data_IF_748949383406
#
_entry.id   IF_748949383406
#
_cell.length_a   1.000
_cell.length_b   1.000
_cell.length_c   1.000
_cell.angle_alpha   90.00
_cell.angle_beta   90.00
_cell.angle_gamma   90.00
#
_symmetry.space_group_name_H-M   'P 1'
#
loop_
_entity.id
_entity.type
_entity.pdbx_description
1 polymer ?
#
# COMPACT_ATOMS: atom_id res chain seq x y z
N UNK A 1 82.37 98.62 27.34
CA UNK A 1 81.27 97.66 27.22
C UNK A 1 80.59 97.96 26.73
N UNK A 2 79.72 97.70 26.09
CA UNK A 2 78.41 97.33 25.53
C UNK A 2 77.21 95.97 25.61
N UNK A 3 76.38 96.67 25.79
CA UNK A 3 74.88 95.16 26.72
C UNK A 3 75.22 94.36 25.94
N UNK A 4 75.63 94.04 24.40
CA UNK A 4 76.36 93.00 24.49
C UNK A 4 77.75 91.94 24.95
N UNK A 5 77.88 92.65 25.74
CA UNK A 5 79.14 92.26 26.70
C UNK A 5 78.81 91.57 27.87
N UNK A 6 77.39 91.92 28.12
CA UNK A 6 76.43 91.57 29.47
C UNK A 6 75.61 90.46 29.36
N UNK A 7 75.25 90.20 27.48
CA UNK A 7 74.36 88.94 27.22
C UNK A 7 74.90 87.98 26.54
N UNK A 8 76.19 87.82 26.01
CA UNK A 8 77.19 86.81 25.76
C UNK A 8 77.38 85.79 26.36
N UNK A 9 77.47 84.54 26.57
CA UNK A 9 77.45 83.41 26.78
C UNK A 9 78.88 82.99 26.82
N UNK A 10 79.11 83.19 25.58
CA UNK A 10 80.79 83.07 25.13
C UNK A 10 81.33 84.25 23.72
N UNK A 11 82.52 84.44 24.58
CA UNK A 11 83.46 85.66 23.67
C UNK A 11 83.96 85.53 22.74
N UNK A 12 83.98 86.27 21.13
CA UNK A 12 84.69 85.27 20.52
C UNK A 12 85.94 86.38 19.82
N UNK A 13 86.89 85.95 19.28
CA UNK A 13 87.86 87.25 18.86
C UNK A 13 87.59 87.72 17.77
N UNK A 14 86.83 87.25 16.98
CA UNK A 14 86.54 88.01 15.54
C UNK A 14 84.91 87.51 14.83
N UNK A 15 84.65 88.58 13.95
CA UNK A 15 83.08 87.81 13.77
C UNK A 15 83.39 86.53 12.99
N UNK A 16 84.20 86.20 12.40
CA UNK A 16 84.22 84.55 11.97
C UNK A 16 84.76 83.89 12.93
N UNK A 17 85.30 83.88 13.55
CA UNK A 17 85.41 83.19 14.74
C UNK A 17 83.92 82.79 15.53
N UNK A 18 83.12 84.05 15.73
CA UNK A 18 81.73 84.17 16.14
C UNK A 18 81.19 83.12 15.60
N UNK A 19 81.21 83.48 14.08
CA UNK A 19 80.05 82.13 12.99
C UNK A 19 80.53 81.04 13.48
N UNK A 20 81.97 80.69 13.07
CA UNK A 20 82.29 79.11 13.52
C UNK A 20 82.00 78.26 14.93
N UNK A 21 81.94 79.18 16.07
CA UNK A 21 81.25 78.42 17.51
C UNK A 21 79.70 78.39 17.22
N UNK A 22 79.11 78.87 16.45
CA UNK A 22 78.07 79.40 16.22
C UNK A 22 77.13 78.20 15.21
N UNK A 23 78.12 78.13 14.13
CA UNK A 23 77.65 76.96 13.26
C UNK A 23 78.12 75.80 13.49
N UNK A 24 76.90 75.00 13.15
CA UNK A 24 77.55 73.30 13.23
C UNK A 24 78.54 73.03 12.21
N UNK A 25 78.91 72.06 12.45
CA UNK A 25 80.27 71.69 11.26
C UNK A 25 79.31 70.68 10.29
N UNK A 26 79.41 70.89 9.05
CA UNK A 26 78.87 70.43 8.03
C UNK A 26 78.81 68.89 7.85
N UNK A 27 79.81 68.51 8.07
CA UNK A 27 80.39 66.81 8.15
C UNK A 27 79.42 66.08 9.38
N UNK A 28 79.03 66.53 10.82
CA UNK A 28 78.43 65.90 11.48
C UNK A 28 76.86 66.19 11.30
N UNK A 29 76.63 67.52 10.55
CA UNK A 29 75.06 67.64 9.97
C UNK A 29 74.61 65.98 9.01
N UNK A 30 75.67 66.07 8.11
CA UNK A 30 75.28 65.15 6.55
C UNK A 30 75.67 63.63 7.49
N UNK A 31 76.75 63.35 8.49
CA UNK A 31 76.11 62.57 9.39
C UNK A 31 74.73 61.87 10.24
N UNK A 32 74.55 63.11 11.10
CA UNK A 32 72.97 62.82 11.61
C UNK A 32 71.84 62.54 10.32
N UNK A 33 71.64 63.50 9.29
CA UNK A 33 71.08 63.08 8.06
C UNK A 33 71.26 61.50 7.87
N UNK A 34 72.69 61.01 7.22
CA UNK A 34 72.56 59.77 6.88
C UNK A 34 72.01 58.63 7.82
N UNK A 35 72.03 59.00 9.31
CA UNK A 35 71.60 58.11 10.41
C UNK A 35 70.41 58.25 10.21
N UNK A 36 69.49 59.73 10.42
CA UNK A 36 67.99 59.57 10.18
C UNK A 36 67.17 58.76 9.28
N UNK A 37 68.32 59.13 7.99
CA UNK A 37 67.74 58.17 7.11
C UNK A 37 67.76 56.34 7.23
N UNK A 38 69.12 56.29 7.19
CA UNK A 38 68.87 54.74 7.81
C UNK A 38 67.35 54.50 8.52
N UNK A 39 67.28 55.18 9.73
CA UNK A 39 66.51 54.68 10.71
C UNK A 39 65.66 54.27 10.21
N UNK A 40 65.10 55.64 9.26
CA UNK A 40 63.22 55.92 8.62
C UNK A 40 63.63 54.29 7.71
N UNK A 41 64.43 54.25 6.53
CA UNK A 41 64.45 53.46 6.10
C UNK A 41 64.11 51.53 6.38
N UNK A 42 64.73 51.66 7.96
CA UNK A 42 64.78 50.31 8.14
C UNK A 42 63.43 50.28 9.30
N UNK A 43 62.50 51.31 9.80
CA UNK A 43 61.41 51.35 10.28
C UNK A 43 60.63 51.08 9.03
N UNK A 44 60.55 51.57 8.29
CA UNK A 44 59.54 52.11 6.57
C UNK A 44 59.77 50.47 6.48
N UNK A 45 61.22 49.54 6.04
CA UNK A 45 61.37 47.63 5.39
C UNK A 45 60.32 47.12 6.44
N UNK A 46 60.26 47.48 8.12
CA UNK A 46 60.04 46.72 9.23
C UNK A 46 58.48 46.74 9.22
N UNK A 47 58.16 48.22 9.32
CA UNK A 47 56.44 48.22 8.86
C UNK A 47 56.30 47.73 7.65
N UNK A 48 56.90 47.16 6.46
CA UNK A 48 55.62 46.52 5.38
C UNK A 48 56.06 45.09 5.46
N UNK A 49 57.15 44.53 6.32
CA UNK A 49 57.44 43.03 6.32
C UNK A 49 56.17 43.02 7.35
N UNK A 50 55.77 43.61 8.70
CA UNK A 50 54.96 43.32 9.55
C UNK A 50 53.93 43.18 8.87
N UNK A 51 53.30 44.21 7.94
CA UNK A 51 52.10 44.32 6.97
C UNK A 51 51.86 42.83 6.27
N UNK A 52 52.89 42.55 5.52
CA UNK A 52 53.01 41.41 4.64
C UNK A 52 52.64 40.25 5.44
N UNK A 53 52.95 40.35 6.98
CA UNK A 53 52.71 39.12 7.36
C UNK A 53 51.50 38.92 7.83
N UNK A 54 50.77 39.98 8.50
CA UNK A 54 49.48 40.60 8.60
C UNK A 54 48.29 39.80 7.79
N UNK A 55 48.54 40.33 6.67
CA UNK A 55 47.91 39.72 5.20
C UNK A 55 48.09 38.28 5.04
N UNK A 56 49.16 38.00 5.13
CA UNK A 56 49.45 36.81 4.42
C UNK A 56 48.57 35.84 5.78
N UNK A 57 48.61 35.78 6.93
CA UNK A 57 48.51 35.31 8.17
C UNK A 57 46.56 35.36 8.30
N UNK A 58 45.99 36.30 7.54
CA UNK A 58 44.57 36.24 6.67
C UNK A 58 44.19 35.82 5.78
N UNK A 59 45.25 36.22 4.77
CA UNK A 59 44.53 35.07 4.00
C UNK A 59 44.37 33.59 3.80
N UNK A 60 45.52 33.20 4.89
CA UNK A 60 45.82 31.88 4.75
C UNK A 60 44.90 31.60 6.19
N UNK A 61 43.94 31.91 6.94
CA UNK A 61 42.90 32.05 7.82
C UNK A 61 41.66 31.82 6.87
N UNK A 62 41.68 32.99 6.27
CA UNK A 62 40.12 32.48 5.14
C UNK A 62 40.73 31.55 3.97
N UNK A 63 41.44 30.82 3.48
CA UNK A 63 41.77 29.92 3.06
C UNK A 63 41.25 28.69 3.42
N UNK A 64 42.06 28.32 4.51
CA UNK A 64 41.35 27.53 6.00
C UNK A 64 39.70 27.67 6.23
N UNK A 65 38.91 28.34 5.72
CA UNK A 65 37.82 28.41 6.39
C UNK A 65 37.11 28.14 5.36
N UNK A 66 37.02 28.45 3.98
CA UNK A 66 36.19 28.69 2.90
C UNK A 66 35.53 26.75 2.76
N UNK A 67 36.80 25.46 3.13
CA UNK A 67 36.72 24.15 3.01
C UNK A 67 35.55 23.84 4.41
N UNK A 68 35.63 24.73 5.42
CA UNK A 68 34.61 24.57 6.46
C UNK A 68 33.25 25.00 6.37
N UNK A 69 33.19 26.39 5.48
CA UNK A 69 31.77 26.16 4.90
C UNK A 69 31.47 25.84 3.99
N UNK A 70 31.86 25.49 2.90
CA UNK A 70 30.95 24.20 1.90
C UNK A 70 30.79 22.94 2.57
N UNK A 71 31.66 22.51 3.56
CA UNK A 71 31.28 21.32 4.47
C UNK A 71 29.71 21.35 5.30
N UNK A 72 29.79 22.81 5.79
CA UNK A 72 28.39 22.97 6.57
C UNK A 72 27.81 22.83 5.74
N UNK A 73 27.91 24.27 4.53
CA UNK A 73 26.55 24.06 3.41
C UNK A 73 25.70 22.42 2.72
N UNK A 74 26.89 21.72 2.40
CA UNK A 74 26.71 20.10 2.13
C UNK A 74 25.92 19.65 2.97
N UNK A 75 26.44 19.53 4.57
CA UNK A 75 26.11 18.87 5.65
C UNK A 75 24.31 19.58 5.56
N UNK A 76 23.77 20.72 5.63
CA UNK A 76 22.51 21.54 5.71
C UNK A 76 21.91 20.88 4.70
N UNK A 77 22.38 20.87 3.53
CA UNK A 77 21.46 20.30 2.22
C UNK A 77 21.26 18.88 2.46
N UNK A 78 22.17 18.04 2.95
CA UNK A 78 21.97 16.36 2.85
C UNK A 78 20.69 16.63 4.05
N UNK A 79 20.86 17.15 5.39
CA UNK A 79 19.94 17.20 6.52
C UNK A 79 18.28 17.30 5.83
N UNK A 80 18.46 18.71 5.13
CA UNK A 80 17.14 19.12 4.46
C UNK A 80 16.57 18.15 3.63
N UNK A 81 17.37 17.69 2.58
CA UNK A 81 16.97 16.12 1.90
C UNK A 81 16.51 15.37 3.01
N UNK A 82 17.25 14.41 3.42
CA UNK A 82 16.71 13.50 4.60
C UNK A 82 15.39 13.83 5.26
N UNK A 83 15.41 15.27 5.94
CA UNK A 83 14.15 15.65 6.92
C UNK A 83 12.96 15.91 5.88
N UNK A 84 12.82 16.03 4.68
CA UNK A 84 11.89 16.22 3.97
C UNK A 84 11.82 14.65 2.90
N UNK A 85 12.18 14.04 2.59
CA UNK A 85 12.11 12.50 2.65
C UNK A 85 11.27 11.47 4.08
N UNK A 86 12.00 12.03 5.04
CA UNK A 86 11.47 11.19 6.50
C UNK A 86 9.87 11.91 6.68
N UNK A 87 9.77 13.28 6.53
CA UNK A 87 8.47 14.13 6.85
C UNK A 87 7.44 13.39 5.55
N UNK A 88 7.97 12.99 4.34
CA UNK A 88 6.84 12.57 2.98
C UNK A 88 6.42 11.14 3.47
N UNK A 89 7.64 10.23 4.03
CA UNK A 89 7.39 9.18 4.26
C UNK A 89 6.39 9.16 5.14
N UNK A 90 6.10 9.59 6.71
CA UNK A 90 5.76 10.01 7.41
C UNK A 90 4.33 10.18 7.64
N UNK A 91 3.91 11.10 6.22
CA UNK A 91 2.81 11.55 6.29
C UNK A 91 2.00 10.80 5.15
N UNK A 92 2.65 9.87 4.20
CA UNK A 92 2.24 8.65 3.34
C UNK A 92 1.90 7.63 4.49
N UNK A 93 2.66 7.14 5.47
CA UNK A 93 2.39 6.57 6.35
C UNK A 93 0.99 7.21 7.51
N UNK A 94 0.80 7.74 7.62
CA UNK A 94 -0.40 8.30 8.25
C UNK A 94 -1.85 8.32 7.43
N UNK A 95 -1.41 8.96 6.32
CA UNK A 95 -2.76 8.62 5.31
C UNK A 95 -3.31 7.22 4.75
N UNK A 96 -1.66 6.11 4.59
CA UNK A 96 -2.35 5.12 4.52
C UNK A 96 -2.93 4.22 6.01
N UNK A 97 -3.11 4.49 7.27
CA UNK A 97 -3.17 4.19 8.32
C UNK A 97 -5.02 4.60 8.52
N UNK A 98 -4.81 5.67 8.24
CA UNK A 98 -6.11 6.61 8.21
C UNK A 98 -7.05 5.85 7.10
N UNK A 99 -6.76 6.03 5.87
CA UNK A 99 -7.51 4.86 5.21
C UNK A 99 -7.82 3.47 5.35
N UNK A 100 -7.29 3.11 6.09
CA UNK A 100 -7.06 1.43 6.52
C UNK A 100 -8.02 1.62 7.83
N UNK A 101 -7.87 2.47 8.88
CA UNK A 101 -8.75 2.70 9.72
C UNK A 101 -10.46 2.90 9.23
N UNK A 102 -10.39 3.70 8.32
CA UNK A 102 -11.91 4.19 7.82
C UNK A 102 -12.29 2.99 7.22
N UNK A 103 -11.51 2.23 6.27
CA UNK A 103 -12.07 1.01 5.90
C UNK A 103 -12.52 -0.24 6.46
N UNK A 104 -11.83 -0.36 7.66
CA UNK A 104 -12.31 -1.10 8.86
C UNK A 104 -13.72 -0.69 9.58
N UNK A 105 -13.53 0.45 9.76
CA UNK A 105 -15.00 1.15 10.45
C UNK A 105 -16.25 1.04 9.64
N UNK A 106 -15.81 1.37 8.50
CA UNK A 106 -16.98 1.07 7.16
C UNK A 106 -16.85 -0.66 6.99
N UNK A 107 -15.89 -1.26 7.03
CA UNK A 107 -16.39 -2.77 6.93
C UNK A 107 -17.10 -3.72 8.30
N UNK A 108 -17.04 -2.59 9.78
CA UNK A 108 -17.83 -3.16 10.98
C UNK A 108 -19.04 -2.49 11.04
N UNK A 109 -19.84 -1.59 9.91
CA UNK A 109 -20.81 -1.13 9.69
C UNK A 109 -22.12 -2.34 10.00
N UNK A 110 -22.08 -2.39 11.34
CA UNK A 110 -23.05 -3.35 11.54
C UNK A 110 -24.42 -3.63 10.80
N UNK A 111 -25.03 -2.21 10.51
CA UNK A 111 -25.77 -2.22 9.32
C UNK A 111 -25.44 -3.13 7.95
N UNK A 112 -24.50 -2.69 7.36
CA UNK A 112 -24.02 -3.17 6.49
C UNK A 112 -24.05 -4.45 6.05
N UNK A 113 -23.27 -5.31 7.03
CA UNK A 113 -23.36 -6.63 7.33
C UNK A 113 -24.56 -7.55 7.54
N UNK A 114 -25.22 -6.59 8.96
CA UNK A 114 -26.89 -7.16 8.80
C UNK A 114 -27.81 -7.17 7.07
N UNK A 115 -27.87 -6.11 6.56
CA UNK A 115 -28.22 -6.35 5.26
C UNK A 115 -27.44 -7.40 4.36
N UNK A 116 -26.47 -7.61 3.74
CA UNK A 116 -25.84 -8.53 3.61
C UNK A 116 -26.11 -9.72 3.68
N UNK A 117 -26.53 -10.35 5.44
CA UNK A 117 -26.62 -11.29 6.00
C UNK A 117 -28.28 -11.47 5.64
N UNK A 118 -28.98 -10.89 5.72
CA UNK A 118 -30.30 -10.81 4.96
C UNK A 118 -30.64 -11.00 3.71
N UNK A 119 -29.64 -10.07 3.26
CA UNK A 119 -30.41 -10.89 1.64
C UNK A 119 -29.18 -12.48 1.41
N UNK A 120 -28.83 -12.53 2.17
CA UNK A 120 -27.89 -13.99 1.97
C UNK A 120 -29.00 -15.11 2.45
N UNK A 121 -29.62 -14.85 3.58
CA UNK A 121 -30.81 -15.36 4.63
C UNK A 121 -31.69 -15.88 3.48
N UNK A 122 -32.39 -14.67 2.45
CA UNK A 122 -33.47 -14.52 1.98
C UNK A 122 -33.26 -15.10 1.00
N UNK A 123 -32.32 -15.70 0.26
CA UNK A 123 -32.10 -16.09 -0.90
C UNK A 123 -31.44 -17.59 -1.06
N UNK A 124 -31.40 -18.39 0.36
CA UNK A 124 -31.14 -19.43 1.06
C UNK A 124 -32.44 -19.85 1.49
N UNK A 125 -33.24 -19.43 2.38
CA UNK A 125 -34.98 -19.51 2.44
C UNK A 125 -35.55 -19.87 0.89
N UNK A 126 -35.27 -18.91 -0.23
CA UNK A 126 -36.35 -19.10 -1.15
C UNK A 126 -35.76 -20.28 -2.02
N UNK A 127 -34.14 -20.34 -1.73
CA UNK A 127 -33.43 -21.78 -2.89
C UNK A 127 -33.63 -23.03 -2.15
N UNK A 128 -34.03 -22.67 -0.91
CA UNK A 128 -34.52 -24.26 0.74
C UNK A 128 -36.00 -24.48 -0.12
N UNK A 129 -36.68 -23.30 -0.11
CA UNK A 129 -38.01 -23.54 -0.38
C UNK A 129 -38.05 -24.35 -2.15
N UNK A 130 -37.47 -23.60 -2.73
CA UNK A 130 -37.78 -24.04 -4.04
C UNK A 130 -37.06 -26.00 -4.67
N UNK A 131 -36.09 -25.97 -3.56
CA UNK A 131 -35.07 -27.51 -3.32
C UNK A 131 -36.15 -28.18 -2.88
N UNK A 132 -37.20 -28.48 -1.77
CA UNK A 132 -38.53 -28.62 -1.16
C UNK A 132 -39.50 -28.81 -2.21
N UNK A 133 -40.05 -28.09 -2.89
CA UNK A 133 -40.87 -28.10 -3.87
C UNK A 133 -40.77 -28.96 -4.79
N UNK A 134 -39.77 -28.94 -5.65
CA UNK A 134 -38.55 -30.16 -6.35
C UNK A 134 -38.90 -31.61 -5.65
N UNK A 135 -38.22 -31.56 -4.51
CA UNK A 135 -38.27 -32.69 -4.14
C UNK A 135 -39.66 -33.51 -4.03
N UNK A 136 -40.81 -32.93 -3.57
CA UNK A 136 -42.01 -33.09 -2.92
C UNK A 136 -42.68 -33.66 -4.58
N UNK A 137 -42.70 -32.88 -5.59
CA UNK A 137 -43.21 -32.86 -6.96
C UNK A 137 -42.43 -34.45 -7.69
N UNK A 138 -41.03 -34.31 -7.37
CA UNK A 138 -40.54 -35.80 -7.75
C UNK A 138 -41.11 -37.22 -6.69
N UNK A 139 -40.97 -36.67 -5.61
CA UNK A 139 -41.53 -38.46 -5.10
C UNK A 139 -42.86 -38.39 -5.34
N UNK A 140 -44.10 -37.23 -5.22
CA UNK A 140 -45.30 -37.48 -5.85
C UNK A 140 -45.30 -37.94 -7.02
N UNK A 141 -44.81 -37.84 -8.28
CA UNK A 141 -44.22 -38.28 -9.79
C UNK A 141 -44.11 -39.64 -9.31
N UNK A 142 -42.54 -40.47 -8.22
CA UNK A 142 -42.31 -41.72 -8.19
C UNK A 142 -43.36 -42.33 -7.98
N UNK A 143 -44.57 -42.00 -6.80
CA UNK A 143 -45.26 -42.50 -6.55
C UNK A 143 -46.34 -42.95 -7.28
N UNK A 144 -46.75 -42.00 -7.57
CA UNK A 144 -47.70 -42.10 -8.62
C UNK A 144 -47.54 -43.27 -10.00
N UNK A 145 -46.39 -43.38 -10.42
CA UNK A 145 -45.55 -44.45 -11.34
C UNK A 145 -46.17 -45.67 -10.64
N UNK A 146 -45.07 -45.68 -9.29
CA UNK A 146 -45.11 -47.15 -8.48
C UNK A 146 -47.01 -47.71 -8.67
N UNK A 147 -47.45 -47.17 -8.42
CA UNK A 147 -49.21 -47.10 -8.28
C UNK A 147 -49.56 -47.55 -9.46
N UNK A 148 -49.11 -47.02 -10.60
CA UNK A 148 -49.64 -47.18 -12.28
C UNK A 148 -49.08 -48.54 -12.49
N UNK A 149 -47.96 -48.72 -12.33
CA UNK A 149 -47.19 -50.29 -12.20
C UNK A 149 -47.87 -51.46 -11.50
N UNK A 150 -48.32 -50.96 -9.98
CA UNK A 150 -49.39 -51.96 -9.75
C UNK A 150 -50.68 -52.11 -9.96
N UNK A 151 -51.47 -51.11 -10.45
CA UNK A 151 -52.58 -51.26 -11.51
C UNK A 151 -52.40 -52.18 -12.48
N UNK A 152 -51.01 -51.82 -13.39
CA UNK A 152 -50.69 -52.77 -14.73
C UNK A 152 -50.63 -54.06 -14.60
N UNK A 153 -49.97 -54.48 -13.34
CA UNK A 153 -49.44 -56.11 -12.64
C UNK A 153 -51.00 -56.52 -12.11
N UNK A 154 -51.91 -56.06 -11.51
CA UNK A 154 -53.12 -56.35 -11.23
C UNK A 154 -53.95 -57.28 -11.97
N UNK A 155 -54.57 -58.27 -11.95
CA UNK A 155 -55.06 -59.38 -12.33
C UNK A 155 -56.51 -58.65 -12.29
N UNK A 156 -56.95 -57.66 -11.88
CA UNK A 156 -58.08 -57.23 -12.08
C UNK A 156 -58.02 -56.12 -13.32
N UNK A 157 -57.02 -55.79 -13.75
CA UNK A 157 -56.69 -54.56 -14.81
C UNK A 157 -57.25 -55.29 -16.65
N UNK A 158 -56.37 -56.27 -16.41
CA UNK A 158 -56.79 -57.21 -17.04
C UNK A 158 -58.80 -57.82 -17.60
N UNK A 159 -58.90 -57.96 -16.40
CA UNK A 159 -60.58 -58.42 -16.53
C UNK A 159 -61.12 -56.77 -16.81
N UNK A 160 -61.12 -55.54 -16.37
CA UNK A 160 -62.04 -54.47 -16.40
C UNK A 160 -61.04 -54.00 -17.87
N UNK A 161 -60.59 -54.60 -18.69
CA UNK A 161 -59.96 -54.34 -20.26
C UNK A 161 -61.07 -55.08 -21.13
N UNK A 162 -62.18 -55.60 -20.60
CA UNK A 162 -62.79 -56.60 -21.22
C UNK A 162 -62.68 -58.15 -21.73
N UNK A 163 -61.56 -58.16 -20.97
CA UNK A 163 -61.39 -59.77 -20.94
C UNK A 163 -61.49 -60.70 -20.35
N UNK A 164 -62.49 -61.72 -20.59
CA UNK A 164 -62.88 -62.75 -19.42
C UNK A 164 -61.82 -63.86 -19.46
N UNK A 165 -61.56 -64.41 -17.54
CA UNK A 165 -61.10 -65.18 -17.55
C UNK A 165 -61.90 -66.87 -17.57
N UNK A 166 -61.46 -67.76 -18.73
CA UNK A 166 -62.21 -69.07 -18.34
C UNK A 166 -61.70 -69.97 -17.83
N UNK A 167 -62.71 -70.59 -16.66
CA UNK A 167 -61.83 -71.52 -15.46
C UNK A 167 -62.95 -72.93 -15.98
N UNK A 168 -62.07 -74.00 -15.50
CA UNK A 168 -62.63 -75.43 -15.50
C UNK A 168 -62.11 -75.89 -14.02
N UNK A 169 -63.62 -75.82 -12.79
CA UNK A 169 -63.24 -76.69 -11.91
C UNK A 169 -61.93 -76.19 -10.63
N UNK A 170 -61.94 -74.65 -11.11
CA UNK A 170 -60.93 -73.49 -10.30
C UNK A 170 -59.95 -73.54 -10.92
N UNK A 171 -59.46 -73.99 -12.26
CA UNK A 171 -58.05 -74.16 -13.03
C UNK A 171 -58.89 -73.06 -14.29
N UNK A 172 -57.79 -72.62 -14.63
CA UNK A 172 -57.33 -71.39 -15.76
C UNK A 172 -57.16 -72.22 -17.24
N UNK A 173 -57.88 -71.72 -17.96
CA UNK A 173 -57.60 -72.88 -19.74
C UNK A 173 -56.78 -71.67 -20.21
N UNK A 174 -55.87 -72.26 -20.66
CA UNK A 174 -54.81 -71.29 -21.94
C UNK A 174 -54.64 -72.28 -22.96
N UNK A 175 -55.10 -73.32 -22.89
CA UNK A 175 -55.05 -74.43 -24.02
C UNK A 175 -56.55 -74.80 -24.60
N UNK A 176 -56.49 -74.77 -25.81
CA UNK A 176 -57.71 -75.95 -26.15
C UNK A 176 -57.95 -77.34 -26.24
N UNK A 177 -56.69 -78.03 -26.01
CA UNK A 177 -57.01 -79.35 -25.48
C UNK A 177 -57.26 -79.62 -24.25
N UNK A 178 -57.32 -78.88 -23.32
CA UNK A 178 -57.94 -79.26 -22.01
C UNK A 178 -59.44 -79.20 -22.33
N UNK A 179 -60.34 -79.38 -22.95
CA UNK A 179 -61.51 -79.14 -22.90
C UNK A 179 -62.05 -79.90 -23.81
N UNK A 180 -63.16 -80.77 -23.67
CA UNK A 180 -64.16 -81.45 -24.22
C UNK A 180 -65.51 -80.77 -24.50
N UNK A 181 -66.11 -81.38 -26.01
CA UNK A 181 -67.27 -80.46 -26.33
C UNK A 181 -68.29 -81.08 -25.41
N UNK A 182 -69.06 -80.36 -24.77
CA UNK A 182 -70.20 -80.22 -23.81
C UNK A 182 -69.20 -79.87 -22.54
N UNK A 183 -68.33 -79.82 -22.16
CA UNK A 183 -67.90 -79.67 -20.74
C UNK A 183 -68.51 -78.00 -20.27
N UNK A 184 -69.00 -77.94 -19.51
CA UNK A 184 -69.43 -76.54 -18.55
C UNK A 184 -67.83 -75.84 -17.55
N UNK A 185 -67.87 -74.71 -18.48
CA UNK A 185 -66.86 -73.49 -17.95
C UNK A 185 -67.50 -72.67 -17.03
N UNK A 186 -66.82 -71.99 -16.40
CA UNK A 186 -66.87 -70.71 -15.79
C UNK A 186 -66.39 -69.77 -16.65
N UNK A 187 -66.61 -68.95 -17.14
CA UNK A 187 -66.33 -67.31 -17.45
C UNK A 187 -66.31 -66.06 -16.79
N UNK A 188 -65.50 -65.99 -16.07
CA UNK A 188 -65.28 -64.58 -15.16
C UNK A 188 -64.89 -63.19 -15.68
N UNK A 189 -65.95 -62.46 -15.59
CA UNK A 189 -65.88 -61.18 -15.64
C UNK A 189 -65.20 -60.07 -15.14
N UNK A 190 -64.95 -58.79 -14.84
CA UNK A 190 -64.85 -57.86 -14.31
C UNK A 190 -66.19 -57.51 -13.13
N UNK A 191 -67.22 -57.83 -13.48
CA UNK A 191 -68.30 -58.15 -12.44
C UNK A 191 -69.28 -59.18 -13.24
N UNK A 192 -69.09 -59.97 -12.11
CA UNK A 192 -70.09 -61.55 -12.33
C UNK A 192 -69.44 -62.28 -13.16
N UNK A 193 -70.13 -63.81 -12.80
CA UNK A 193 -69.83 -65.18 -13.23
C UNK A 193 -70.57 -65.43 -14.85
N UNK A 194 -70.39 -65.97 -15.47
CA UNK A 194 -71.53 -66.95 -16.09
C UNK A 194 -70.75 -68.23 -16.45
N UNK A 195 -71.89 -68.90 -16.41
CA UNK A 195 -71.90 -70.68 -16.71
C UNK A 195 -72.17 -70.50 -18.19
N UNK A 196 -71.08 -71.23 -19.02
CA UNK A 196 -71.28 -71.50 -20.33
C UNK A 196 -70.34 -72.69 -20.36
N UNK A 197 -71.71 -73.42 -21.58
CA UNK A 197 -71.57 -74.67 -22.17
C UNK A 197 -70.64 -75.05 -23.20
N UNK A 198 -69.47 -75.67 -23.53
CA UNK A 198 -68.30 -75.55 -24.88
C UNK A 198 -69.28 -76.49 -26.13
N UNK A 199 -69.70 -75.54 -27.12
CA UNK A 199 -70.60 -76.22 -28.42
C UNK A 199 -69.23 -76.65 -29.50
N UNK A 200 -68.31 -76.26 -29.39
CA UNK A 200 -67.35 -76.39 -30.51
C UNK A 200 -65.95 -76.19 -29.92
N UNK A 201 -64.95 -77.15 -29.94
CA UNK A 201 -63.45 -76.67 -29.82
C UNK A 201 -62.67 -76.77 -31.02
N UNK A 202 -61.78 -75.93 -31.72
CA UNK A 202 -60.57 -76.49 -32.27
C UNK A 202 -59.53 -75.50 -32.15
#
# INVERSE_FOLDING_TARGET
FTIADFVADIRAATPTAAAQTVTPNKTDLINELTLQQKRLSALIYKKITEQRIYCHNIAQRLKRALPLASYYWQKIDHMERQFTYHMQARLRYLDHRLALLHSSLLAYNPNARLKQGREKLQKLVQNLKRAMDLALKHHFARFQNSLHLLNLVSPLSTLERGYAVALKQQHVLISTNDIAIGDEIEVRLAKGCLTCRVLTAN
#
